data_IF_499323121811
#
_entry.id   IF_499323121811
#
_cell.length_a   1.000
_cell.length_b   1.000
_cell.length_c   1.000
_cell.angle_alpha   90.00
_cell.angle_beta   90.00
_cell.angle_gamma   90.00
#
_symmetry.space_group_name_H-M   'P 1'
#
loop_
_entity.id
_entity.type
_entity.pdbx_description
1 polymer ?
#
# COMPACT_ATOMS: atom_id res chain seq x y z
N UNK A 1 -5.66 22.36 18.98
CA UNK A 1 -6.68 21.18 18.69
C UNK A 1 -6.41 20.30 19.43
N UNK A 2 -7.57 19.46 19.87
CA UNK A 2 -7.09 17.88 20.93
C UNK A 2 -7.53 16.96 19.45
N UNK A 3 -6.84 15.89 19.43
CA UNK A 3 -6.65 14.98 18.58
C UNK A 3 -8.08 14.61 18.37
N UNK A 4 -8.91 14.38 19.39
CA UNK A 4 -10.56 13.97 19.38
C UNK A 4 -11.04 14.71 18.76
N UNK A 5 -10.97 16.11 18.63
CA UNK A 5 -11.75 16.75 18.14
C UNK A 5 -11.41 17.43 16.18
N UNK A 6 -10.43 17.00 16.30
CA UNK A 6 -10.12 16.72 14.50
C UNK A 6 -10.46 15.59 13.87
N UNK A 7 -10.46 14.11 14.51
CA UNK A 7 -11.86 12.98 14.20
C UNK A 7 -12.82 13.18 13.94
N UNK A 8 -13.67 14.10 14.86
CA UNK A 8 -15.27 14.33 15.05
C UNK A 8 -15.56 15.34 13.60
N UNK A 9 -14.32 15.99 13.23
CA UNK A 9 -14.42 16.93 11.90
C UNK A 9 -14.53 16.21 10.99
N UNK A 10 -13.09 15.14 10.69
CA UNK A 10 -12.84 14.38 9.60
C UNK A 10 -14.89 13.61 9.69
N UNK A 11 -15.08 13.02 10.57
CA UNK A 11 -16.05 12.14 10.45
C UNK A 11 -17.66 12.92 10.20
N UNK A 12 -17.25 14.35 10.10
CA UNK A 12 -18.65 14.96 9.64
C UNK A 12 -18.76 15.69 8.16
N UNK A 13 -17.86 14.47 7.07
CA UNK A 13 -18.00 14.63 5.99
C UNK A 13 -17.56 15.87 5.53
N UNK A 14 -16.75 17.17 6.30
CA UNK A 14 -16.01 18.23 5.32
C UNK A 14 -15.56 17.52 4.48
N UNK A 15 -15.35 18.19 2.50
CA UNK A 15 -14.69 17.68 1.19
C UNK A 15 -13.20 18.28 2.04
N UNK A 16 -12.42 17.28 2.35
CA UNK A 16 -10.61 17.77 2.50
C UNK A 16 -10.33 19.06 1.35
N UNK A 17 -9.87 19.94 1.37
CA UNK A 17 -9.23 21.25 0.70
C UNK A 17 -8.49 20.64 0.24
N UNK A 18 -8.70 20.24 -1.63
CA UNK A 18 -7.56 20.43 -2.25
C UNK A 18 -6.79 21.70 -2.49
N UNK A 19 -5.96 21.91 -2.83
CA UNK A 19 -5.13 22.96 -2.53
C UNK A 19 -3.90 22.90 -4.15
N UNK A 20 -4.41 24.12 -4.95
CA UNK A 20 -3.11 23.40 -5.77
C UNK A 20 -1.53 24.73 -5.45
N UNK A 21 -0.38 24.41 -5.74
CA UNK A 21 0.92 24.53 -5.62
C UNK A 21 1.19 26.44 -5.00
N UNK A 22 1.70 26.25 -3.75
CA UNK A 22 1.71 27.34 -2.71
C UNK A 22 3.26 27.57 -2.94
N UNK A 23 4.03 26.32 -3.07
CA UNK A 23 5.03 26.13 -3.20
C UNK A 23 5.40 25.42 -1.49
N UNK A 24 4.20 25.34 -1.12
CA UNK A 24 4.04 23.96 -0.75
C UNK A 24 3.14 22.67 -0.37
N UNK A 25 2.89 21.59 -0.45
CA UNK A 25 1.79 20.65 -0.66
C UNK A 25 1.39 20.99 0.94
N UNK A 26 -0.03 21.10 1.14
CA UNK A 26 -0.87 20.61 2.40
C UNK A 26 -0.93 19.12 2.14
N UNK A 27 -0.43 18.26 3.26
CA UNK A 27 -1.12 17.21 3.56
C UNK A 27 -1.22 16.26 4.73
N UNK A 28 -2.72 16.16 4.50
CA UNK A 28 -3.46 15.71 6.21
C UNK A 28 -2.78 14.80 6.69
N UNK A 29 -3.08 15.16 8.34
CA UNK A 29 -2.02 13.96 8.92
C UNK A 29 -2.58 12.52 8.63
N UNK A 30 -3.36 12.14 8.54
CA UNK A 30 -3.95 10.65 8.60
C UNK A 30 -3.93 10.53 7.37
N UNK A 31 -3.37 10.79 6.26
CA UNK A 31 -2.54 9.60 5.01
C UNK A 31 -1.02 10.07 5.22
N UNK A 32 -0.63 10.94 5.55
CA UNK A 32 0.82 11.15 5.99
C UNK A 32 1.31 9.69 6.80
N UNK A 33 0.55 9.66 8.02
CA UNK A 33 0.40 8.60 9.17
C UNK A 33 -0.27 7.16 8.55
N UNK A 34 -0.77 6.86 7.63
CA UNK A 34 -1.53 5.75 6.90
C UNK A 34 -0.74 4.72 6.90
N UNK A 35 -0.47 3.55 7.65
CA UNK A 35 0.19 2.73 7.68
C UNK A 35 0.11 1.46 6.37
N UNK A 36 -1.13 1.62 5.62
CA UNK A 36 -1.74 0.49 5.05
C UNK A 36 -0.63 1.47 3.22
N UNK A 37 -0.21 2.54 3.35
CA UNK A 37 -0.03 3.31 2.47
C UNK A 37 1.63 2.95 2.49
N UNK A 38 2.62 2.51 1.49
CA UNK A 38 4.05 2.81 1.31
C UNK A 38 4.45 4.16 1.29
N UNK A 39 5.64 4.51 1.33
CA UNK A 39 6.20 5.83 1.91
C UNK A 39 6.12 6.27 -0.41
N UNK A 40 6.72 5.54 -1.09
CA UNK A 40 6.68 6.07 -2.12
C UNK A 40 4.59 6.18 -2.92
N UNK A 41 3.93 5.47 -2.25
CA UNK A 41 2.41 5.39 -2.75
C UNK A 41 2.23 7.15 -1.81
N UNK A 42 2.36 7.26 -0.89
CA UNK A 42 2.42 8.84 -0.13
C UNK A 42 2.73 9.20 -1.25
N UNK A 43 4.05 9.91 -1.60
CA UNK A 43 4.82 10.84 -2.42
C UNK A 43 4.04 10.87 -3.78
N UNK A 44 3.69 10.08 -4.54
CA UNK A 44 2.78 10.10 -5.66
C UNK A 44 1.41 10.31 -5.38
N UNK A 45 1.01 10.37 -4.68
CA UNK A 45 -0.51 10.95 -3.95
C UNK A 45 -0.61 12.03 -3.83
N UNK A 46 0.62 12.72 -2.94
CA UNK A 46 0.99 13.97 -2.51
C UNK A 46 0.99 14.73 -4.15
N UNK A 47 2.32 13.96 -5.02
CA UNK A 47 2.37 15.09 -5.92
C UNK A 47 1.59 14.92 -7.09
N UNK A 48 0.46 14.34 -6.90
CA UNK A 48 -1.13 14.27 -8.02
C UNK A 48 -2.18 15.67 -7.42
N UNK A 49 -2.01 15.60 -6.02
CA UNK A 49 -2.80 16.97 -4.98
C UNK A 49 -1.47 17.66 -5.29
N UNK A 50 -0.62 17.94 -5.33
CA UNK A 50 0.17 19.24 -5.82
C UNK A 50 -0.14 19.76 -7.30
N UNK A 51 -0.42 18.88 -8.19
CA UNK A 51 -0.97 19.38 -9.68
C UNK A 51 -2.08 18.94 -9.83
N UNK A 52 -2.87 19.14 -8.65
CA UNK A 52 -4.49 19.15 -9.23
C UNK A 52 -5.26 20.62 -9.13
N UNK A 53 -5.43 20.98 -10.60
CA UNK A 53 -5.90 22.11 -10.63
C UNK A 53 -7.49 22.40 -10.09
N UNK A 54 -7.89 23.10 -9.54
CA UNK A 54 -8.73 23.74 -8.45
C UNK A 54 -9.90 24.35 -9.72
N UNK A 55 -9.60 24.10 -10.74
CA UNK A 55 -10.47 25.32 -11.94
C UNK A 55 -11.16 23.47 -12.66
N UNK A 56 -10.60 22.84 -12.90
CA UNK A 56 -10.45 21.25 -13.44
C UNK A 56 -11.07 20.09 -12.55
N UNK A 57 -10.55 20.37 -11.48
CA UNK A 57 -11.02 19.35 -10.46
C UNK A 57 -10.13 17.47 -10.85
N UNK A 58 -9.15 18.10 -11.77
CA UNK A 58 -8.51 16.51 -11.62
C UNK A 58 -6.95 17.19 -12.05
N UNK A 59 -6.27 16.17 -11.99
CA UNK A 59 -4.36 16.43 -12.28
C UNK A 59 -4.60 15.45 -13.43
N UNK A 60 -3.75 16.21 -14.68
CA UNK A 60 -3.08 15.73 -15.87
C UNK A 60 -1.59 15.24 -16.12
N UNK A 61 -0.99 14.70 -14.98
CA UNK A 61 0.60 14.38 -15.15
C UNK A 61 0.63 13.17 -15.90
N UNK A 62 1.84 13.04 -16.87
CA UNK A 62 2.24 11.98 -17.51
C UNK A 62 3.43 11.34 -16.31
N UNK A 63 3.28 10.05 -16.55
CA UNK A 63 3.74 9.14 -16.04
C UNK A 63 5.08 9.70 -16.25
N UNK A 64 6.28 10.10 -16.93
CA UNK A 64 7.23 10.63 -17.15
C UNK A 64 7.36 11.79 -16.30
N UNK A 65 6.73 12.81 -15.93
CA UNK A 65 6.48 13.71 -15.12
C UNK A 65 6.51 13.40 -13.98
N UNK A 66 5.56 12.47 -13.39
CA UNK A 66 5.85 12.32 -12.33
C UNK A 66 7.04 11.60 -12.06
N UNK A 67 7.54 10.57 -12.88
CA UNK A 67 9.19 10.09 -12.53
C UNK A 67 9.96 11.03 -12.09
N UNK A 68 10.01 12.40 -13.31
CA UNK A 68 11.01 12.86 -13.20
C UNK A 68 10.79 13.88 -11.62
N UNK A 69 9.48 14.52 -11.09
CA UNK A 69 9.29 15.00 -9.73
C UNK A 69 9.77 14.12 -8.69
N UNK A 70 9.72 13.00 -8.56
CA UNK A 70 9.69 12.05 -7.89
C UNK A 70 11.10 11.23 -7.53
N UNK A 71 12.28 11.50 -8.54
CA UNK A 71 12.86 10.41 -8.35
C UNK A 71 12.79 9.00 -8.85
N UNK A 72 11.36 8.91 -9.60
CA UNK A 72 11.15 7.32 -9.44
C UNK A 72 10.97 7.05 -11.04
N UNK A 73 11.22 5.51 -11.43
CA UNK A 73 11.26 5.02 -12.73
C UNK A 73 9.50 4.70 -13.28
N UNK A 74 9.28 5.00 -14.37
CA UNK A 74 8.13 5.50 -15.16
C UNK A 74 7.39 3.69 -14.73
N UNK A 75 8.19 2.89 -14.71
CA UNK A 75 6.77 1.30 -14.59
C UNK A 75 6.53 1.30 -12.93
N UNK A 76 7.55 1.74 -11.92
CA UNK A 76 7.68 1.86 -10.15
C UNK A 76 5.86 3.02 -10.28
N UNK A 77 5.79 3.94 -11.46
CA UNK A 77 4.64 5.04 -10.82
C UNK A 77 3.89 4.29 -11.22
N UNK A 78 3.56 3.38 -12.53
CA UNK A 78 2.86 2.92 -12.87
C UNK A 78 2.17 1.87 -11.63
N UNK A 79 2.71 0.97 -11.27
CA UNK A 79 2.56 -0.14 -10.57
C UNK A 79 1.53 0.85 -8.95
N UNK A 80 2.52 1.97 -8.53
CA UNK A 80 1.90 2.95 -7.68
C UNK A 80 0.12 3.22 -7.96
N UNK A 81 0.48 3.92 -9.02
CA UNK A 81 -0.93 4.27 -9.56
C UNK A 81 -1.60 3.26 -9.26
N UNK A 82 -1.89 1.98 -10.03
CA UNK A 82 -2.44 1.05 -9.88
C UNK A 82 -3.30 0.83 -8.15
N UNK A 83 -2.03 0.71 -7.66
CA UNK A 83 -2.21 0.53 -6.07
C UNK A 83 -3.27 1.53 -5.08
N UNK A 84 -2.83 2.42 -5.65
CA UNK A 84 -3.49 3.93 -4.66
C UNK A 84 -5.00 3.64 -5.55
N UNK A 85 -5.25 3.34 -7.27
CA UNK A 85 -6.61 3.26 -7.23
C UNK A 85 -7.16 2.02 -6.60
N UNK A 86 -6.55 0.74 -6.70
CA UNK A 86 -7.22 -0.09 -6.22
C UNK A 86 -7.55 -0.16 -4.49
N UNK A 87 -6.92 0.54 -4.06
CA UNK A 87 -7.09 1.29 -2.68
C UNK A 87 -7.89 2.18 -2.57
N UNK A 88 -8.70 2.95 -3.41
CA UNK A 88 -9.41 4.26 -3.29
C UNK A 88 -9.36 5.22 -2.84
N UNK A 89 -7.76 5.68 -2.86
CA UNK A 89 -7.23 6.85 -3.20
C UNK A 89 -7.34 7.72 -4.17
N UNK A 90 -7.20 7.38 -5.69
CA UNK A 90 -7.04 8.15 -6.51
C UNK A 90 -8.63 7.15 -7.63
N UNK A 91 -9.00 8.15 -8.31
CA UNK A 91 -9.86 7.84 -9.75
C UNK A 91 -9.45 8.23 -10.88
N UNK A 92 -8.47 7.03 -11.60
CA UNK A 92 -8.39 7.98 -12.71
C UNK A 92 -9.21 7.45 -14.28
N UNK A 93 -9.74 8.48 -14.88
CA UNK A 93 -10.48 8.75 -16.32
C UNK A 93 -9.27 8.85 -17.27
N UNK A 94 -9.72 7.89 -18.40
CA UNK A 94 -9.31 7.89 -19.26
C UNK A 94 -9.29 6.67 -20.57
N UNK A 95 -9.99 7.28 -21.82
CA UNK A 95 -9.91 5.80 -22.74
C UNK A 95 -8.11 5.68 -23.50
N UNK A 96 -8.44 4.27 -24.39
CA UNK A 96 -6.68 3.94 -24.58
C UNK A 96 -6.67 5.41 -25.95
N UNK A 97 -5.27 5.65 -25.82
CA UNK A 97 -4.93 7.01 -26.31
C UNK A 97 -5.10 8.64 -26.00
N UNK A 98 -6.17 8.54 -24.46
CA UNK A 98 -6.34 9.90 -24.40
C UNK A 98 -4.86 9.92 -22.91
N UNK A 99 -4.57 11.20 -22.80
CA UNK A 99 -4.50 11.87 -21.62
C UNK A 99 -5.00 10.89 -20.23
N UNK A 100 -4.50 10.54 -19.13
CA UNK A 100 -4.86 9.75 -17.78
C UNK A 100 -4.93 11.08 -17.07
N UNK A 101 -6.30 11.26 -16.62
CA UNK A 101 -6.82 12.15 -15.63
C UNK A 101 -7.06 11.55 -14.18
N UNK A 102 -6.09 12.02 -12.78
CA UNK A 102 -6.44 11.37 -11.67
C UNK A 102 -6.86 12.73 -11.07
N UNK A 103 -7.97 11.95 -10.32
CA UNK A 103 -9.03 12.92 -9.18
C UNK A 103 -8.53 12.07 -7.66
N UNK A 104 -8.32 12.78 -6.80
CA UNK A 104 -8.61 12.35 -5.33
C UNK A 104 -10.09 11.94 -5.15
N UNK A 105 -10.18 10.73 -4.15
CA UNK A 105 -11.42 9.91 -4.35
C UNK A 105 -12.53 11.46 -3.18
N UNK A 106 -13.54 11.15 -3.82
CA UNK A 106 -14.28 12.21 -2.60
C UNK A 106 -14.61 11.37 -2.16
N UNK A 107 -14.72 10.46 -1.92
CA UNK A 107 -14.96 9.30 -0.09
C UNK A 107 -13.88 9.09 0.55
N UNK A 108 -12.19 10.17 0.72
CA UNK A 108 -11.30 9.55 1.29
C UNK A 108 -11.28 9.20 2.86
N UNK A 109 -12.62 10.19 3.82
CA UNK A 109 -12.79 10.40 4.90
C UNK A 109 -13.56 8.80 4.98
N UNK A 110 -13.70 8.26 4.37
CA UNK A 110 -14.53 7.06 4.80
C UNK A 110 -13.88 5.68 4.17
N UNK A 111 -12.64 5.76 3.64
CA UNK A 111 -11.73 4.88 3.31
C UNK A 111 -11.18 4.12 4.40
N UNK A 112 -11.72 2.74 4.25
CA UNK A 112 -11.31 2.20 5.98
C UNK A 112 -9.74 1.48 6.02
N UNK A 113 -8.80 2.09 5.42
CA UNK A 113 -6.92 1.94 5.22
C UNK A 113 -6.70 3.33 5.55
N UNK A 114 -7.27 4.35 5.65
CA UNK A 114 -7.26 5.45 6.79
C UNK A 114 -7.80 5.43 8.23
N UNK A 115 -9.58 5.02 8.22
CA UNK A 115 -9.75 4.53 9.37
C UNK A 115 -9.25 3.87 10.25
N UNK A 116 -8.94 2.37 10.17
CA UNK A 116 -8.18 1.62 10.70
C UNK A 116 -6.78 1.88 11.50
N UNK A 117 -6.04 3.26 10.01
CA UNK A 117 -5.09 3.64 10.70
C UNK A 117 -4.87 4.64 12.01
N UNK A 118 -6.41 5.42 11.87
CA UNK A 118 -5.98 6.67 12.83
C UNK A 118 -6.30 5.87 13.91
N UNK A 119 -7.71 4.43 14.33
CA UNK A 119 -8.00 3.90 15.22
C UNK A 119 -7.06 3.02 15.78
N UNK A 120 -5.56 2.57 15.01
CA UNK A 120 -4.01 2.12 15.28
C UNK A 120 -3.49 3.35 16.38
N UNK A 121 -3.66 4.54 15.73
CA UNK A 121 -2.67 5.66 16.08
C UNK A 121 -3.83 5.89 17.45
N UNK A 122 -4.83 5.80 17.87
CA UNK A 122 -5.48 6.00 18.89
C UNK A 122 -5.13 5.21 19.95
N UNK A 123 -5.51 3.72 19.27
CA UNK A 123 -4.90 3.00 20.68
C UNK A 123 -3.60 2.98 20.85
N UNK A 124 -2.88 2.87 20.13
CA UNK A 124 -1.10 3.64 20.68
C UNK A 124 -1.28 4.29 21.47
N UNK A 125 -1.77 5.49 21.26
CA UNK A 125 -1.58 6.70 22.22
C UNK A 125 -2.39 6.59 23.87
N UNK A 126 -3.82 5.79 23.48
CA UNK A 126 -4.23 5.10 24.73
C UNK A 126 -3.06 4.45 25.39
N UNK A 127 -2.58 3.59 25.38
CA UNK A 127 -1.59 2.37 25.58
C UNK A 127 -0.35 3.13 26.41
N UNK A 128 0.36 4.31 25.48
CA UNK A 128 1.46 4.85 26.07
C UNK A 128 1.42 5.89 27.27
N UNK A 129 0.26 6.41 27.17
CA UNK A 129 -0.91 7.07 28.47
C UNK A 129 -0.73 6.42 29.82
N UNK A 130 -0.69 5.07 29.13
CA UNK A 130 -0.81 4.07 30.77
C UNK A 130 0.49 3.80 30.96
N UNK A 131 1.73 3.01 30.68
CA UNK A 131 2.78 2.83 30.50
C UNK A 131 3.74 3.44 30.27
N UNK A 132 3.85 4.64 31.23
CA UNK A 132 4.45 6.13 30.62
C UNK A 132 6.28 5.63 30.36
N UNK A 133 6.62 4.46 30.90
CA UNK A 133 8.16 4.64 30.67
C UNK A 133 8.79 3.29 30.64
N UNK A 134 8.23 2.45 31.07
CA UNK A 134 8.83 0.71 30.00
C UNK A 134 8.82 -0.05 29.03
N UNK A 135 8.15 0.97 27.92
CA UNK A 135 7.37 0.51 26.71
C UNK A 135 8.89 0.47 25.59
N UNK A 136 9.89 0.30 25.51
CA UNK A 136 11.34 0.10 25.12
C UNK A 136 10.58 0.06 23.72
N UNK A 137 11.23 0.67 23.02
CA UNK A 137 10.87 0.67 21.29
C UNK A 137 11.06 -0.42 20.40
N UNK A 138 11.47 -1.74 21.35
CA UNK A 138 11.21 -3.14 20.94
C UNK A 138 9.29 -2.94 20.72
N UNK A 139 8.71 -2.86 21.51
CA UNK A 139 6.92 -2.78 21.14
C UNK A 139 6.74 -2.33 19.79
N UNK A 140 7.14 -0.93 19.52
CA UNK A 140 7.28 -0.28 18.25
C UNK A 140 7.27 -1.36 16.93
N UNK A 141 8.14 -1.97 17.21
CA UNK A 141 9.23 -2.74 15.62
C UNK A 141 8.18 -4.27 16.06
N UNK A 142 7.49 -4.63 17.25
CA UNK A 142 6.42 -5.75 17.32
C UNK A 142 5.23 -5.69 16.30
N UNK A 143 5.44 -4.47 16.95
CA UNK A 143 3.60 -3.89 16.32
C UNK A 143 3.62 -3.40 14.76
N UNK A 144 4.56 -2.99 14.42
CA UNK A 144 5.17 -2.76 12.71
C UNK A 144 4.91 -4.25 12.42
N UNK A 145 5.70 -5.63 13.05
CA UNK A 145 6.11 -6.55 12.30
C UNK A 145 4.33 -7.03 11.92
N UNK A 146 3.23 -6.52 12.92
CA UNK A 146 2.30 -7.68 12.55
C UNK A 146 1.43 -6.52 11.50
N UNK A 147 1.35 -5.23 11.66
CA UNK A 147 0.66 -4.43 10.33
C UNK A 147 1.70 -4.90 9.17
N UNK A 148 2.79 -5.20 8.76
CA UNK A 148 3.40 -5.08 7.62
C UNK A 148 2.92 -6.82 7.44
N UNK A 149 2.11 -7.23 7.07
CA UNK A 149 1.30 -8.55 6.82
C UNK A 149 2.00 -8.82 5.42
N UNK A 150 3.39 -8.69 4.92
CA UNK A 150 3.82 -9.37 3.80
C UNK A 150 4.84 -10.28 3.55
N UNK A 151 4.74 -11.25 4.94
CA UNK A 151 5.69 -11.97 4.90
C UNK A 151 5.64 -13.32 6.29
N UNK A 152 3.98 -13.69 5.82
CA UNK A 152 4.16 -14.92 6.63
C UNK A 152 2.93 -15.70 6.11
N UNK A 153 2.76 -15.43 4.45
CA UNK A 153 2.19 -17.02 3.88
C UNK A 153 2.64 -17.36 2.73
N UNK A 154 4.18 -17.28 3.59
CA UNK A 154 4.81 -17.86 2.29
C UNK A 154 5.74 -18.93 3.60
N UNK A 155 5.59 -19.46 4.58
CA UNK A 155 6.26 -20.46 5.31
C UNK A 155 5.45 -21.35 5.99
N UNK A 156 4.41 -21.90 5.81
CA UNK A 156 3.68 -22.79 6.39
C UNK A 156 2.89 -23.64 4.89
N UNK A 157 3.95 -23.79 4.54
CA UNK A 157 3.62 -25.37 3.41
C UNK A 157 5.15 -26.03 3.48
N UNK A 158 5.69 -25.91 3.71
CA UNK A 158 6.70 -27.00 4.11
C UNK A 158 6.77 -27.19 5.47
N UNK A 159 6.26 -27.95 6.46
CA UNK A 159 6.70 -28.97 7.11
C UNK A 159 4.85 -29.87 7.70
N UNK A 160 5.01 -30.66 6.66
CA UNK A 160 4.19 -31.85 7.37
C UNK A 160 4.35 -32.81 6.24
N UNK A 161 5.28 -34.32 6.97
CA UNK A 161 5.46 -35.68 6.61
C UNK A 161 6.42 -35.74 6.41
N UNK A 162 7.46 -36.22 7.54
CA UNK A 162 8.40 -37.32 7.85
C UNK A 162 7.63 -38.48 8.33
N UNK A 163 7.84 -39.42 7.61
CA UNK A 163 7.94 -40.89 8.53
C UNK A 163 7.09 -41.54 9.48
N UNK A 164 6.43 -42.76 8.98
CA UNK A 164 6.24 -43.89 9.47
C UNK A 164 6.82 -45.17 8.04
N UNK A 165 7.55 -46.06 8.59
CA UNK A 165 7.96 -46.97 7.98
C UNK A 165 7.08 -48.58 7.91
N UNK A 166 6.98 -49.44 7.37
CA UNK A 166 7.09 -50.45 7.05
C UNK A 166 7.57 -51.41 5.79
N UNK A 167 8.21 -52.29 5.96
CA UNK A 167 8.31 -53.19 5.15
C UNK A 167 7.66 -53.61 3.61
N UNK A 168 8.27 -53.92 2.68
CA UNK A 168 8.93 -55.20 2.34
C UNK A 168 9.62 -55.64 1.18
N UNK A 169 10.57 -56.40 0.34
CA UNK A 169 11.09 -56.20 -0.42
C UNK A 169 11.29 -56.98 -1.98
N UNK A 170 11.93 -56.39 -2.44
CA UNK A 170 11.85 -56.51 -4.34
C UNK A 170 12.64 -57.69 -4.93
N UNK A 171 11.54 -57.58 -5.90
CA UNK A 171 11.91 -58.00 -7.37
C UNK A 171 12.36 -57.16 -8.36
N UNK A 172 13.90 -57.27 -9.21
CA UNK A 172 14.29 -57.44 -10.24
C UNK A 172 13.02 -56.76 -12.02
N UNK A 173 14.62 -56.25 -12.67
CA UNK A 173 14.34 -56.55 -14.61
C UNK A 173 13.53 -55.96 -14.95
N UNK A 174 13.41 -54.83 -15.65
CA UNK A 174 14.11 -54.59 -17.11
C UNK A 174 14.16 -53.48 -18.16
N UNK A 175 15.65 -53.14 -18.14
CA UNK A 175 15.91 -52.55 -19.60
C UNK A 175 15.20 -52.94 -20.61
N UNK A 176 14.68 -52.05 -21.82
CA UNK A 176 15.85 -51.89 -23.00
C UNK A 176 15.50 -50.07 -23.40
N UNK A 177 16.64 -49.52 -23.35
CA UNK A 177 17.36 -49.38 -24.64
C UNK A 177 16.73 -48.16 -25.78
N UNK A 178 17.24 -47.20 -26.00
CA UNK A 178 17.70 -46.50 -27.18
C UNK A 178 16.37 -45.95 -28.41
N UNK A 179 16.40 -45.25 -28.44
CA UNK A 179 16.55 -44.46 -29.81
C UNK A 179 16.84 -42.57 -30.21
N UNK A 180 17.76 -42.32 -30.47
CA UNK A 180 17.67 -41.24 -30.90
C UNK A 180 17.00 -40.67 -32.16
N UNK A 181 16.38 -39.68 -32.48
CA UNK A 181 16.53 -39.31 -33.48
C UNK A 181 16.68 -37.70 -33.63
N UNK A 182 17.30 -36.94 -34.12
CA UNK A 182 17.86 -35.17 -34.39
C UNK A 182 17.27 -34.98 -35.48
N UNK A 183 17.20 -33.59 -36.06
CA UNK A 183 16.89 -32.72 -36.95
C UNK A 183 15.49 -32.59 -37.15
N UNK A 184 15.11 -31.51 -37.80
CA UNK A 184 15.62 -30.40 -38.84
C UNK A 184 15.35 -28.81 -37.98
#
# INVERSE_FOLDING_TARGET
MRYTDYLKEFSKGKPMKEMVNRGYVLTPNAIRRCLRLTQEEKLVLFEIWALNSEQKGYAFPTQQTLAMSLGMTSPSISKHLKKLEGKGFIQSSGGKGTRKRYRPSASLQTNPYILLSEWFHLAVQSFRHHYSEQINGKWGDDLLSYVNVKKRMSLQVQTTMDNSSSSCKPPLMFKPLKRSFCRM
#
